data_IF_496470780556
#
_entry.id   IF_496470780556
#
_cell.length_a   1.000
_cell.length_b   1.000
_cell.length_c   1.000
_cell.angle_alpha   90.00
_cell.angle_beta   90.00
_cell.angle_gamma   90.00
#
_symmetry.space_group_name_H-M   'P 1'
#
loop_
_entity.id
_entity.type
_entity.pdbx_description
1 polymer ?
#
# COMPACT_ATOMS: atom_id res chain seq x y z
N UNK A 1 -12.38 10.25 3.17
CA UNK A 1 -11.25 10.57 2.28
C UNK A 1 -9.66 10.77 2.79
N UNK A 2 -9.89 10.99 4.45
CA UNK A 2 -8.46 11.29 4.87
C UNK A 2 -8.15 10.51 6.00
N UNK A 3 -8.64 9.13 5.50
CA UNK A 3 -7.77 8.40 7.28
C UNK A 3 -6.34 8.05 7.20
N UNK A 4 -5.85 8.26 5.93
CA UNK A 4 -4.37 8.04 6.43
C UNK A 4 -3.36 9.36 6.03
N UNK A 5 -3.59 10.37 5.94
CA UNK A 5 -3.18 11.71 5.88
C UNK A 5 -2.38 12.03 7.80
N UNK A 6 -1.48 12.03 7.17
CA UNK A 6 -0.73 12.27 8.95
C UNK A 6 0.03 11.08 9.87
N UNK A 7 -0.64 9.69 9.07
CA UNK A 7 -0.43 8.44 9.81
C UNK A 7 1.29 8.37 9.63
N UNK A 8 2.35 8.16 10.25
CA UNK A 8 3.43 7.36 10.14
C UNK A 8 3.64 5.88 10.15
N UNK A 9 3.50 4.67 9.38
CA UNK A 9 3.53 3.49 9.29
C UNK A 9 4.80 2.98 9.48
N UNK A 10 5.34 1.70 10.05
CA UNK A 10 6.66 1.20 10.45
C UNK A 10 7.09 0.93 9.03
N UNK A 11 8.21 1.27 9.39
CA UNK A 11 8.88 0.93 8.23
C UNK A 11 8.70 -0.95 7.70
N UNK A 12 8.58 -2.13 8.04
CA UNK A 12 8.42 -2.85 8.25
C UNK A 12 6.89 -2.99 6.83
N UNK A 13 6.11 -2.09 7.46
CA UNK A 13 4.71 -2.32 6.91
C UNK A 13 4.28 -2.07 5.42
N UNK A 14 5.42 -0.68 5.19
CA UNK A 14 5.68 -0.20 4.24
C UNK A 14 6.62 -1.19 2.84
N UNK A 15 7.65 -1.72 3.49
CA UNK A 15 7.95 -2.60 2.99
C UNK A 15 7.25 -4.35 1.89
N UNK A 16 6.58 -4.21 3.22
CA UNK A 16 5.44 -5.75 2.63
C UNK A 16 5.22 -5.00 1.43
N UNK A 17 4.19 -3.85 2.20
CA UNK A 17 2.57 -2.76 1.16
C UNK A 17 3.79 -2.54 -0.41
N UNK A 18 4.98 -2.22 0.09
CA UNK A 18 5.16 -2.28 -1.67
C UNK A 18 6.14 -4.09 -1.89
N UNK A 19 6.40 -4.55 -1.65
CA UNK A 19 6.60 -5.98 -2.22
C UNK A 19 6.02 -6.96 -2.68
N UNK A 20 4.34 -6.23 -1.68
CA UNK A 20 3.03 -6.90 -2.09
C UNK A 20 2.93 -6.43 -3.71
N UNK A 21 3.25 -5.24 -3.69
CA UNK A 21 2.55 -4.57 -5.11
C UNK A 21 3.23 -4.54 -6.44
N UNK A 22 4.47 -4.96 -5.89
CA UNK A 22 5.35 -5.20 -6.84
C UNK A 22 5.46 -6.59 -7.47
N UNK A 23 5.11 -7.63 -6.83
CA UNK A 23 5.39 -9.27 -6.66
C UNK A 23 4.19 -9.42 -7.55
N UNK A 24 2.79 -8.73 -6.94
CA UNK A 24 1.15 -9.57 -7.72
C UNK A 24 1.35 -8.40 -9.14
N UNK A 25 1.82 -7.32 -9.43
CA UNK A 25 1.96 -6.45 -10.59
C UNK A 25 0.29 -5.76 -9.89
N UNK A 26 0.20 -5.56 -9.06
CA UNK A 26 -1.18 -4.89 -8.55
C UNK A 26 -1.55 -3.61 -9.60
N UNK A 27 -2.22 -3.68 -9.94
CA UNK A 27 -2.89 -2.32 -10.85
C UNK A 27 -3.63 -1.58 -9.95
N UNK A 28 -3.52 -0.33 -9.52
CA UNK A 28 -4.59 0.72 -8.95
C UNK A 28 -5.78 0.36 -9.18
N UNK A 29 -6.42 0.00 -10.24
CA UNK A 29 -7.39 -0.91 -11.08
C UNK A 29 -8.03 -2.17 -10.19
N UNK A 30 -7.16 -2.61 -9.62
CA UNK A 30 -7.53 -4.45 -9.40
C UNK A 30 -7.73 -3.71 -8.02
N UNK A 31 -6.88 -3.54 -7.03
CA UNK A 31 -7.19 -2.70 -5.83
C UNK A 31 -8.15 -1.59 -5.41
N UNK A 32 -9.28 -1.21 -6.44
CA UNK A 32 -10.69 -0.45 -6.36
C UNK A 32 -11.23 -1.13 -6.40
N UNK A 33 -12.16 -1.61 -5.18
CA UNK A 33 -13.89 -2.45 -5.10
C UNK A 33 -14.62 -0.75 -5.40
#
# INVERSE_FOLDING_TARGET
>A
MNYFKGKQFKKDVIIVAVGYYLRYNLSYREVQE
#
